data_IF_033701973243
#
_entry.id   IF_033701973243
#
_cell.length_a   1.000
_cell.length_b   1.000
_cell.length_c   1.000
_cell.angle_alpha   90.00
_cell.angle_beta   90.00
_cell.angle_gamma   90.00
#
_symmetry.space_group_name_H-M   'P 1'
#
loop_
_entity.id
_entity.type
_entity.pdbx_description
1 polymer ?
#
# COMPACT_ATOMS: atom_id res chain seq x y z
N UNK A 1 -11.54 -27.08 -11.85
CA UNK A 1 -10.55 -26.54 -10.79
C UNK A 1 -11.70 -25.77 -9.75
N UNK A 2 -12.26 -26.33 -8.87
CA UNK A 2 -13.39 -25.53 -7.92
C UNK A 2 -12.94 -24.11 -7.61
N UNK A 3 -14.26 -23.37 -7.83
CA UNK A 3 -14.26 -22.16 -7.16
C UNK A 3 -14.70 -21.98 -5.55
N UNK A 4 -13.86 -21.23 -5.24
CA UNK A 4 -13.62 -20.75 -4.08
C UNK A 4 -14.64 -20.09 -3.32
N UNK A 5 -16.26 -20.37 -2.51
CA UNK A 5 -17.27 -19.34 -2.57
C UNK A 5 -16.76 -19.14 -1.24
N UNK A 6 -17.07 -17.77 -1.48
CA UNK A 6 -16.80 -16.93 -0.18
C UNK A 6 -18.34 -16.59 1.05
N UNK A 7 -18.20 -17.29 1.91
CA UNK A 7 -19.56 -17.05 3.02
C UNK A 7 -20.23 -16.04 3.10
N UNK A 8 -21.63 -15.75 2.69
CA UNK A 8 -22.62 -14.64 2.78
C UNK A 8 -22.77 -14.62 3.98
N UNK A 9 -22.60 -12.99 4.82
CA UNK A 9 -23.10 -12.45 5.59
C UNK A 9 -24.73 -12.66 5.89
N UNK A 10 -25.46 -13.71 6.89
CA UNK A 10 -26.33 -13.19 7.52
C UNK A 10 -26.97 -12.53 8.18
N UNK A 11 -28.33 -11.49 7.76
CA UNK A 11 -29.46 -11.47 8.61
C UNK A 11 -29.27 -10.09 9.70
N UNK A 12 -29.85 -9.30 9.50
CA UNK A 12 -30.43 -8.46 10.32
C UNK A 12 -31.74 -8.58 10.95
N UNK A 13 -31.35 -8.67 12.48
CA UNK A 13 -32.90 -8.60 12.94
C UNK A 13 -33.22 -7.62 13.67
N UNK A 14 -34.37 -6.83 13.61
CA UNK A 14 -34.81 -5.76 14.57
C UNK A 14 -35.34 -5.66 16.09
N UNK A 15 -34.99 -4.96 16.61
CA UNK A 15 -35.28 -4.23 17.92
C UNK A 15 -36.12 -4.82 19.17
N UNK A 16 -35.74 -4.78 19.99
CA UNK A 16 -36.38 -5.14 21.26
C UNK A 16 -36.43 -3.79 22.31
N UNK A 17 -37.44 -2.93 22.58
CA UNK A 17 -37.65 -1.75 23.31
C UNK A 17 -37.17 -2.46 25.09
N UNK A 18 -36.25 -1.55 25.65
CA UNK A 18 -36.23 -1.89 27.47
C UNK A 18 -35.73 -0.55 28.14
N UNK A 19 -36.63 -0.25 28.66
CA UNK A 19 -36.32 0.70 29.74
C UNK A 19 -35.32 1.37 30.19
N UNK A 20 -34.84 2.22 30.38
CA UNK A 20 -34.52 3.15 31.15
C UNK A 20 -34.34 3.19 32.50
N UNK A 21 -33.28 2.19 33.18
CA UNK A 21 -33.00 2.94 34.37
C UNK A 21 -31.69 3.71 35.11
N UNK A 22 -32.15 4.53 35.54
CA UNK A 22 -31.65 5.72 36.12
C UNK A 22 -30.21 5.04 37.10
N UNK A 23 -29.53 4.44 36.63
CA UNK A 23 -28.42 4.26 37.64
C UNK A 23 -26.80 4.88 37.61
N UNK A 24 -26.96 5.67 39.13
CA UNK A 24 -25.63 5.89 39.51
C UNK A 24 -24.48 6.23 38.64
N UNK A 25 -23.73 7.56 38.63
CA UNK A 25 -22.62 7.68 38.23
C UNK A 25 -21.52 7.77 38.85
N UNK A 26 -21.16 6.66 39.44
CA UNK A 26 -20.10 6.13 39.95
C UNK A 26 -18.85 6.85 39.39
N UNK A 27 -18.16 7.55 40.21
CA UNK A 27 -16.88 8.01 39.38
C UNK A 27 -15.73 7.36 39.81
N UNK A 28 -15.44 6.40 38.67
CA UNK A 28 -14.61 5.14 38.31
C UNK A 28 -13.06 6.16 39.14
N UNK A 29 -12.73 5.45 40.40
CA UNK A 29 -11.22 5.87 41.03
C UNK A 29 -10.54 5.46 40.16
N UNK A 30 -9.69 6.34 39.51
CA UNK A 30 -8.30 6.27 38.78
C UNK A 30 -7.39 5.74 39.66
N UNK A 31 -7.37 4.16 39.31
CA UNK A 31 -6.33 3.72 39.92
C UNK A 31 -4.77 3.75 39.56
N UNK A 32 -3.63 4.73 40.79
CA UNK A 32 -2.88 5.11 40.61
C UNK A 32 -2.00 3.99 39.50
N UNK A 33 -1.35 4.09 38.70
CA UNK A 33 0.06 3.55 38.16
C UNK A 33 0.83 3.19 39.38
N UNK A 34 1.15 1.66 39.15
CA UNK A 34 2.26 1.69 40.19
C UNK A 34 3.45 2.13 39.66
N UNK A 35 4.10 3.09 40.44
CA UNK A 35 5.58 3.18 40.12
C UNK A 35 6.30 2.59 39.84
N UNK A 36 6.69 2.80 38.27
CA UNK A 36 7.74 1.86 37.58
C UNK A 36 8.99 2.31 38.54
N UNK A 37 9.95 0.72 39.06
CA UNK A 37 10.82 1.00 40.15
C UNK A 37 12.14 1.46 39.30
N UNK A 38 12.91 2.28 39.92
CA UNK A 38 13.93 2.73 39.22
C UNK A 38 14.69 1.78 39.22
N UNK A 39 15.44 1.42 37.65
CA UNK A 39 16.37 -0.01 37.40
C UNK A 39 17.69 0.10 38.55
N UNK A 40 17.82 -1.03 38.52
CA UNK A 40 19.40 -0.86 39.36
C UNK A 40 20.58 -0.67 38.49
N UNK A 41 21.37 0.18 38.55
CA UNK A 41 22.22 0.63 37.79
C UNK A 41 23.00 -1.08 37.84
N UNK A 42 22.86 -1.61 37.93
CA UNK A 42 23.44 -3.04 38.08
C UNK A 42 22.95 -4.33 36.86
N UNK A 43 21.94 -3.85 36.31
CA UNK A 43 21.41 -4.42 35.40
C UNK A 43 20.51 -3.77 33.80
N UNK A 44 21.85 -2.72 33.83
CA UNK A 44 21.62 -2.53 32.06
C UNK A 44 22.61 -2.95 31.34
N UNK A 45 23.95 -3.36 31.70
CA UNK A 45 24.91 -4.13 30.76
C UNK A 45 24.35 -5.42 30.47
N UNK A 46 23.15 -5.78 30.36
CA UNK A 46 23.06 -7.31 30.41
C UNK A 46 23.52 -7.85 28.75
N UNK A 47 24.44 -9.17 29.31
CA UNK A 47 25.31 -9.73 28.58
C UNK A 47 25.21 -9.97 27.00
N UNK A 48 23.98 -10.13 26.85
CA UNK A 48 23.33 -10.20 24.99
C UNK A 48 23.81 -9.18 24.25
N UNK A 49 23.42 -7.88 24.94
CA UNK A 49 23.68 -6.50 23.88
C UNK A 49 25.04 -6.63 23.46
N UNK A 50 26.15 -7.53 23.86
CA UNK A 50 27.13 -7.66 23.21
C UNK A 50 27.17 -8.28 21.96
N UNK A 51 26.02 -9.29 21.73
CA UNK A 51 25.91 -9.77 20.74
C UNK A 51 24.80 -9.37 20.16
N UNK A 52 24.27 -7.93 20.05
CA UNK A 52 23.27 -6.91 18.66
C UNK A 52 24.11 -7.22 17.43
N UNK A 53 23.78 -7.33 16.76
CA UNK A 53 23.92 -7.15 15.05
C UNK A 53 24.12 -5.64 14.89
N UNK A 54 23.68 -4.75 15.02
CA UNK A 54 23.44 -3.29 15.34
C UNK A 54 24.30 -2.76 15.79
N UNK A 55 25.31 -3.15 17.04
CA UNK A 55 26.64 -3.13 17.13
C UNK A 55 27.74 -3.05 16.09
N UNK A 56 27.73 -3.46 14.83
CA UNK A 56 28.75 -4.10 14.16
C UNK A 56 28.50 -3.73 12.75
N UNK A 57 29.46 -3.02 12.11
CA UNK A 57 29.18 -2.32 10.53
C UNK A 57 29.08 -3.73 9.47
N UNK A 58 28.62 -3.47 8.63
CA UNK A 58 28.71 -4.16 7.34
C UNK A 58 30.18 -5.22 7.26
N UNK A 59 31.23 -5.14 7.86
CA UNK A 59 32.68 -4.89 8.02
C UNK A 59 32.63 -5.87 9.03
N UNK A 60 32.42 -5.76 10.47
CA UNK A 60 32.81 -6.30 11.29
C UNK A 60 33.31 -5.54 11.94
N UNK A 61 33.62 -4.82 12.02
CA UNK A 61 34.34 -3.01 12.77
C UNK A 61 33.82 -2.55 13.64
N UNK A 62 34.28 -2.30 15.48
CA UNK A 62 33.95 -1.77 15.93
C UNK A 62 33.92 -0.47 16.14
N UNK A 63 33.68 0.44 15.26
CA UNK A 63 33.26 1.66 15.09
C UNK A 63 31.75 1.58 15.78
N UNK A 64 31.37 1.84 17.30
CA UNK A 64 30.59 2.32 18.37
C UNK A 64 29.49 3.41 17.78
N UNK A 65 30.37 4.00 17.29
CA UNK A 65 29.52 5.70 16.79
C UNK A 65 28.83 5.96 15.60
N UNK A 66 28.73 4.64 14.74
CA UNK A 66 27.92 4.58 13.70
C UNK A 66 26.67 4.73 13.87
N UNK A 67 26.32 3.69 14.38
CA UNK A 67 24.67 2.80 14.38
C UNK A 67 23.62 3.28 15.60
N UNK A 68 24.49 3.89 16.74
CA UNK A 68 23.33 4.77 17.69
C UNK A 68 22.63 5.73 16.74
N UNK A 69 23.01 6.21 15.97
CA UNK A 69 22.31 6.58 15.15
C UNK A 69 21.53 6.16 13.65
N UNK A 70 20.62 4.89 13.96
CA UNK A 70 20.33 3.80 12.94
C UNK A 70 18.99 4.15 14.31
N UNK A 71 18.77 3.85 15.21
CA UNK A 71 17.90 3.92 16.43
C UNK A 71 16.40 5.44 16.08
N UNK A 72 17.58 6.32 15.42
CA UNK A 72 16.89 7.69 14.99
C UNK A 72 16.84 7.49 13.78
N UNK A 73 15.51 6.06 13.27
CA UNK A 73 15.60 6.46 11.84
C UNK A 73 14.97 7.72 11.30
N UNK A 74 15.49 9.01 10.80
CA UNK A 74 15.04 10.37 9.89
C UNK A 74 14.19 9.72 9.00
N UNK A 75 14.16 8.54 8.11
CA UNK A 75 13.31 8.14 7.19
C UNK A 75 12.83 6.80 7.39
N UNK A 76 11.74 6.87 6.46
CA UNK A 76 11.39 5.28 6.44
C UNK A 76 12.09 4.44 5.53
N UNK A 77 12.87 4.82 4.87
CA UNK A 77 13.91 3.42 4.40
C UNK A 77 15.43 3.06 5.31
N UNK A 78 15.64 3.84 6.35
CA UNK A 78 15.99 3.35 7.51
C UNK A 78 15.89 2.88 8.56
N UNK A 79 14.31 2.94 8.74
CA UNK A 79 13.90 1.90 9.24
C UNK A 79 12.84 0.17 8.99
N UNK A 80 13.20 -0.11 7.18
CA UNK A 80 12.76 -1.07 6.63
C UNK A 80 14.76 -1.38 6.93
N UNK A 81 15.57 -0.72 6.71
CA UNK A 81 17.07 -1.64 6.53
C UNK A 81 17.30 -1.70 8.02
N UNK A 82 16.40 -1.29 9.09
CA UNK A 82 16.98 -1.45 10.04
C UNK A 82 16.23 -2.98 10.88
N UNK A 83 14.93 -3.08 10.27
CA UNK A 83 14.18 -4.05 10.59
C UNK A 83 14.75 -5.15 9.72
N UNK A 84 15.25 -5.20 8.59
CA UNK A 84 16.31 -6.22 8.15
C UNK A 84 17.11 -7.20 8.75
N UNK A 85 17.99 -5.81 9.50
CA UNK A 85 18.68 -6.46 10.66
C UNK A 85 18.36 -7.04 11.64
N UNK A 86 17.27 -6.40 12.21
CA UNK A 86 16.87 -7.00 13.31
C UNK A 86 16.43 -8.61 13.30
N UNK A 87 16.16 -8.65 12.32
CA UNK A 87 15.80 -10.48 11.91
C UNK A 87 16.10 -11.42 11.97
N UNK A 88 17.64 -10.92 11.45
CA UNK A 88 19.18 -11.89 11.53
C UNK A 88 19.29 -11.51 12.51
N UNK A 89 19.45 -10.99 13.83
CA UNK A 89 19.77 -10.59 14.78
C UNK A 89 19.46 -11.76 16.03
N UNK A 90 20.47 -12.49 16.55
CA UNK A 90 20.52 -13.61 17.67
C UNK A 90 19.81 -12.76 18.86
N UNK A 91 19.94 -11.94 19.13
CA UNK A 91 19.47 -11.09 20.37
C UNK A 91 18.34 -10.57 20.05
N UNK A 92 17.19 -10.66 19.22
CA UNK A 92 15.95 -9.74 18.80
C UNK A 92 14.84 -9.78 19.65
N UNK A 93 14.67 -10.91 20.28
CA UNK A 93 13.55 -11.02 21.44
C UNK A 93 14.40 -10.19 22.64
N UNK A 94 15.21 -10.51 23.14
CA UNK A 94 15.73 -9.87 24.41
C UNK A 94 15.83 -8.47 24.29
N UNK A 95 16.01 -7.92 22.96
CA UNK A 95 16.24 -6.64 22.85
C UNK A 95 14.54 -6.08 22.47
N UNK A 96 13.69 -6.76 22.26
CA UNK A 96 12.08 -6.43 21.80
C UNK A 96 11.40 -6.43 23.48
N UNK A 97 11.74 -7.40 24.50
CA UNK A 97 11.05 -7.65 25.74
C UNK A 97 11.75 -6.33 26.57
N UNK A 98 13.04 -6.89 26.40
CA UNK A 98 13.40 -5.01 27.18
C UNK A 98 12.80 -3.97 27.08
N UNK A 99 12.32 -3.65 25.88
CA UNK A 99 12.00 -2.51 25.23
C UNK A 99 10.33 -2.28 25.50
N UNK A 100 9.69 -4.04 25.42
CA UNK A 100 8.16 -3.70 25.99
C UNK A 100 8.37 -3.62 27.64
N UNK A 101 9.16 -3.88 28.22
CA UNK A 101 9.38 -4.03 29.94
C UNK A 101 9.57 -2.57 29.91
N UNK A 102 10.16 -1.75 29.85
CA UNK A 102 10.48 -0.25 29.83
C UNK A 102 9.84 0.66 28.97
N UNK A 103 8.56 0.15 28.44
CA UNK A 103 7.68 1.10 27.23
C UNK A 103 9.00 2.42 26.42
N UNK A 104 9.87 1.66 25.69
CA UNK A 104 10.48 2.75 25.52
C UNK A 104 9.85 3.48 24.29
N UNK A 105 10.04 4.87 24.52
CA UNK A 105 9.34 5.77 24.01
C UNK A 105 9.95 6.01 22.55
N UNK A 106 10.75 5.44 22.18
CA UNK A 106 11.18 5.94 20.49
C UNK A 106 11.94 5.08 19.92
N UNK A 107 12.07 4.84 18.91
CA UNK A 107 13.64 3.68 18.00
C UNK A 107 12.74 2.34 17.46
N UNK A 108 13.81 1.54 16.78
CA UNK A 108 13.42 0.41 16.38
C UNK A 108 13.78 -0.35 17.30
N UNK A 109 13.32 -1.63 18.27
CA UNK A 109 14.16 -2.47 18.74
C UNK A 109 13.62 -3.92 18.63
N UNK A 110 14.27 -4.59 18.26
CA UNK A 110 13.91 -6.29 18.52
C UNK A 110 12.98 -6.63 16.35
N UNK A 111 13.31 -5.13 16.13
CA UNK A 111 12.91 -4.85 14.73
C UNK A 111 10.89 -4.13 14.95
N UNK A 112 10.85 -3.98 16.32
CA UNK A 112 9.23 -3.17 16.65
C UNK A 112 9.84 -1.59 16.49
N UNK A 113 8.70 -1.10 15.83
CA UNK A 113 8.59 0.34 15.97
C UNK A 113 7.87 0.64 17.44
N UNK A 114 8.03 1.99 17.73
CA UNK A 114 6.85 2.56 18.76
C UNK A 114 5.62 2.10 18.37
N UNK A 115 5.21 2.56 17.37
CA UNK A 115 3.54 2.07 17.31
C UNK A 115 3.45 0.76 17.34
N UNK A 116 4.01 0.04 16.91
CA UNK A 116 3.79 -1.92 16.88
C UNK A 116 4.30 -2.12 18.89
N UNK A 117 4.89 -1.32 19.51
CA UNK A 117 4.75 -1.72 20.61
C UNK A 117 3.79 -1.48 21.88
N UNK A 118 3.38 0.08 21.45
CA UNK A 118 2.07 0.34 22.18
C UNK A 118 0.88 0.07 21.55
N UNK A 119 0.83 -1.02 20.30
CA UNK A 119 -0.06 -1.62 20.46
C UNK A 119 -0.76 -3.41 21.12
N UNK A 120 0.96 -3.91 20.65
CA UNK A 120 1.28 -4.89 21.78
C UNK A 120 0.74 -4.86 23.23
N UNK A 121 1.15 -3.77 23.73
CA UNK A 121 0.77 -3.51 25.20
C UNK A 121 -0.32 -3.38 25.23
N UNK A 122 -1.24 -2.36 24.11
CA UNK A 122 -2.39 -1.97 24.49
C UNK A 122 -3.43 -3.90 24.11
N UNK A 123 -3.10 -4.77 23.46
CA UNK A 123 -4.32 -5.40 22.74
C UNK A 123 -3.28 -6.76 24.34
N UNK A 124 -2.41 -6.34 24.93
CA UNK A 124 -1.68 -7.60 25.79
C UNK A 124 -1.62 -7.27 26.79
N UNK A 125 -2.96 -6.97 28.01
CA UNK A 125 -2.54 -6.55 29.19
C UNK A 125 -2.27 -7.38 29.99
N UNK A 126 -1.26 -7.34 30.70
CA UNK A 126 -0.74 -8.54 31.88
C UNK A 126 -0.03 -9.39 31.42
N UNK A 127 0.44 -9.35 30.21
CA UNK A 127 1.66 -10.31 29.48
C UNK A 127 3.39 -9.88 30.78
N UNK A 128 3.69 -11.04 31.02
CA UNK A 128 5.08 -10.39 32.00
C UNK A 128 6.08 -11.53 31.09
N UNK A 129 5.94 -12.21 30.62
CA UNK A 129 6.69 -13.14 29.91
C UNK A 129 6.47 -12.58 28.33
N UNK A 130 7.07 -11.53 28.37
CA UNK A 130 6.99 -10.89 26.56
C UNK A 130 7.66 -12.08 25.48
N UNK A 131 9.30 -12.52 26.03
CA UNK A 131 9.85 -13.03 25.42
C UNK A 131 9.43 -14.33 24.39
N UNK A 132 8.32 -15.17 25.23
CA UNK A 132 7.45 -16.23 24.47
C UNK A 132 6.30 -16.02 23.26
N UNK A 133 6.08 -14.94 24.17
CA UNK A 133 4.70 -14.26 23.01
C UNK A 133 5.18 -13.42 21.91
N UNK A 134 6.35 -12.76 22.11
CA UNK A 134 7.46 -12.78 20.88
C UNK A 134 7.93 -13.39 20.03
N UNK A 135 8.18 -14.58 20.34
CA UNK A 135 8.91 -15.91 19.41
C UNK A 135 7.61 -17.02 18.72
N UNK A 136 6.83 -16.35 19.51
CA UNK A 136 5.24 -17.44 18.93
C UNK A 136 4.99 -16.17 17.55
N UNK A 137 4.27 -14.92 17.93
CA UNK A 137 3.59 -14.21 16.78
C UNK A 137 4.46 -13.20 16.30
N UNK A 138 5.86 -12.81 16.75
CA UNK A 138 6.57 -12.68 15.72
C UNK A 138 7.36 -13.52 14.77
N UNK A 139 6.85 -14.77 14.91
CA UNK A 139 7.43 -16.09 13.63
C UNK A 139 6.16 -15.50 13.23
N UNK A 140 5.11 -15.98 13.72
CA UNK A 140 3.71 -15.73 12.99
C UNK A 140 3.54 -14.46 11.66
N UNK A 141 3.73 -13.32 12.60
CA UNK A 141 3.91 -12.11 11.58
C UNK A 141 4.98 -12.07 11.14
N UNK A 142 6.47 -12.02 10.87
CA UNK A 142 7.12 -12.11 10.41
C UNK A 142 6.81 -13.21 8.59
N UNK A 143 6.35 -14.40 9.00
CA UNK A 143 6.10 -15.08 7.84
C UNK A 143 4.84 -14.24 7.38
N UNK A 144 3.64 -13.43 7.91
CA UNK A 144 3.07 -12.93 6.97
C UNK A 144 3.65 -11.71 6.54
N UNK A 145 4.15 -11.18 7.18
CA UNK A 145 4.61 -9.65 6.69
C UNK A 145 5.75 -10.07 5.23
N UNK A 146 6.45 -11.07 5.44
CA UNK A 146 7.22 -11.22 4.36
C UNK A 146 6.29 -12.16 3.20
N UNK A 147 4.99 -12.70 3.42
CA UNK A 147 4.33 -13.11 2.34
C UNK A 147 3.67 -11.62 1.82
N UNK A 148 3.13 -11.13 2.93
CA UNK A 148 2.96 -9.40 2.18
C UNK A 148 3.67 -8.70 1.25
N UNK A 149 4.93 -8.36 1.94
CA UNK A 149 5.82 -7.58 0.93
C UNK A 149 6.67 -8.14 -0.49
N UNK A 150 6.59 -9.49 -0.39
CA UNK A 150 6.73 -10.43 -1.70
C UNK A 150 5.67 -10.74 -2.42
N UNK A 151 4.35 -10.95 -1.90
CA UNK A 151 3.55 -10.86 -2.80
C UNK A 151 2.86 -8.99 -3.72
N UNK A 152 3.36 -8.14 -2.89
CA UNK A 152 2.92 -7.04 -2.89
C UNK A 152 4.00 -6.13 -4.09
N UNK A 153 5.28 -6.63 -3.60
CA UNK A 153 6.36 -6.39 -4.61
C UNK A 153 5.97 -6.82 -5.75
N UNK A 154 6.29 -8.06 -5.61
CA UNK A 154 5.78 -8.81 -7.59
C UNK A 154 4.58 -7.99 -7.89
N UNK A 155 3.13 -7.49 -7.37
CA UNK A 155 2.33 -6.78 -7.91
C UNK A 155 2.40 -5.41 -8.33
N UNK A 156 3.12 -4.96 -7.23
CA UNK A 156 3.75 -3.88 -7.68
C UNK A 156 4.54 -3.57 -9.15
N UNK A 157 5.51 -4.45 -9.13
CA UNK A 157 6.67 -4.10 -10.35
C UNK A 157 5.77 -4.65 -11.91
N UNK A 158 5.15 -5.79 -11.58
CA UNK A 158 4.39 -6.70 -12.67
C UNK A 158 2.95 -5.73 -13.16
N UNK A 159 2.35 -4.53 -12.32
CA UNK A 159 1.00 -4.23 -12.76
C UNK A 159 1.46 -2.55 -12.63
N UNK A 160 1.65 -1.97 -12.09
CA UNK A 160 2.12 -0.67 -11.80
C UNK A 160 2.36 -0.17 -13.04
N UNK A 161 3.21 -0.02 -14.08
CA UNK A 161 3.42 0.21 -15.47
C UNK A 161 2.19 -0.04 -16.42
N UNK A 162 1.73 -1.19 -16.03
CA UNK A 162 0.71 -1.36 -17.04
C UNK A 162 -0.61 -0.81 -16.49
N UNK A 163 -0.65 -0.43 -15.21
CA UNK A 163 -2.17 0.86 -14.81
C UNK A 163 -2.12 1.83 -15.31
N UNK A 164 -0.32 2.46 -14.82
CA UNK A 164 -0.03 3.94 -15.97
C UNK A 164 -0.47 3.75 -17.33
N UNK A 165 0.31 3.06 -17.98
CA UNK A 165 -0.66 2.49 -19.37
C UNK A 165 -2.24 2.87 -19.77
N UNK A 166 -2.14 1.79 -19.47
CA UNK A 166 -4.14 1.98 -19.12
C UNK A 166 -4.90 3.30 -18.70
N UNK A 167 -4.12 4.38 -18.13
CA UNK A 167 -4.42 5.30 -17.43
C UNK A 167 -3.84 6.61 -18.58
N UNK A 168 -3.36 6.36 -19.29
CA UNK A 168 -2.49 7.48 -20.41
C UNK A 168 -3.21 6.72 -21.41
N UNK A 169 -3.55 5.44 -22.09
CA UNK A 169 -4.54 5.28 -22.78
C UNK A 169 -5.78 6.04 -22.66
N UNK A 170 -6.26 5.89 -21.63
CA UNK A 170 -7.83 6.33 -20.91
C UNK A 170 -7.96 8.01 -21.00
N UNK A 171 -6.76 8.58 -21.52
CA UNK A 171 -5.99 10.07 -21.81
C UNK A 171 -5.89 10.43 -20.62
N UNK A 172 -4.93 10.15 -19.56
CA UNK A 172 -4.65 11.05 -18.22
C UNK A 172 -3.61 11.79 -18.91
N UNK A 173 -2.68 12.62 -18.16
CA UNK A 173 -1.11 12.77 -18.40
C UNK A 173 -0.19 12.02 -17.34
N UNK A 174 1.07 11.73 -17.79
CA UNK A 174 1.73 11.06 -17.37
C UNK A 174 2.22 11.06 -15.86
N UNK A 175 1.88 11.71 -14.99
CA UNK A 175 2.12 12.73 -13.90
C UNK A 175 0.85 12.16 -13.35
N UNK A 176 -0.42 12.74 -13.63
CA UNK A 176 -1.87 12.58 -12.82
C UNK A 176 -2.20 10.99 -13.24
N UNK A 177 -1.45 10.03 -14.14
CA UNK A 177 -1.67 8.81 -14.23
C UNK A 177 -0.75 8.24 -12.92
N UNK A 178 0.68 8.51 -13.19
CA UNK A 178 1.45 7.75 -11.87
C UNK A 178 1.03 8.10 -10.42
N UNK A 179 0.32 9.25 -10.06
CA UNK A 179 -0.11 9.92 -8.78
C UNK A 179 -1.72 8.93 -8.50
N UNK A 180 -2.06 8.98 -9.75
CA UNK A 180 -3.17 8.20 -8.91
C UNK A 180 -2.87 6.49 -8.80
N UNK A 181 -2.23 6.23 -9.69
CA UNK A 181 -1.91 4.90 -9.16
C UNK A 181 -1.23 4.37 -7.98
N UNK A 182 -0.01 4.92 -7.70
CA UNK A 182 0.18 5.01 -6.64
C UNK A 182 -0.65 5.14 -5.35
N UNK A 183 -1.57 6.32 -5.52
CA UNK A 183 -2.46 6.28 -4.46
C UNK A 183 -3.03 4.76 -4.66
N UNK A 184 -3.82 4.36 -5.54
CA UNK A 184 -4.78 3.08 -5.58
C UNK A 184 -3.64 2.01 -5.69
N UNK A 185 -2.45 1.78 -5.39
CA UNK A 185 -1.45 0.68 -4.63
C UNK A 185 -1.63 0.97 -2.91
N UNK A 186 -1.57 2.09 -2.92
CA UNK A 186 -1.80 2.79 -0.93
C UNK A 186 -2.85 2.20 -0.85
N UNK A 187 -4.49 2.02 -1.31
CA UNK A 187 -5.64 1.67 -0.81
C UNK A 187 -5.16 0.40 -0.57
N UNK A 188 -4.98 -0.46 -1.61
CA UNK A 188 -4.82 -1.28 -1.97
C UNK A 188 -4.11 -2.56 -1.00
N UNK A 189 -2.93 -2.04 -0.54
CA UNK A 189 -1.89 -1.90 0.58
C UNK A 189 -2.71 -2.41 2.09
N UNK A 190 -3.64 -1.09 1.91
CA UNK A 190 -4.64 -1.07 3.11
C UNK A 190 -5.85 -2.68 3.30
N UNK A 191 -5.88 -2.88 2.09
CA UNK A 191 -7.12 -3.57 2.46
C UNK A 191 -6.55 -5.07 1.51
N UNK A 192 -5.25 -5.28 1.65
CA UNK A 192 -4.89 -6.30 1.12
C UNK A 192 -5.02 -7.69 1.63
N UNK A 193 -5.94 -8.02 2.35
CA UNK A 193 -6.50 -9.32 2.69
C UNK A 193 -7.47 -9.94 2.07
N UNK A 194 -8.56 -8.50 2.19
CA UNK A 194 -10.05 -8.08 2.08
C UNK A 194 -10.32 -8.39 0.49
N UNK A 195 -9.10 -8.15 -0.63
CA UNK A 195 -9.27 -7.99 -2.10
C UNK A 195 -8.64 -8.69 -2.68
N UNK A 196 -9.34 -10.04 -3.01
CA UNK A 196 -9.01 -11.38 -3.71
C UNK A 196 -8.87 -11.22 -5.30
N UNK A 197 -9.53 -10.32 -6.10
CA UNK A 197 -8.89 -9.73 -7.50
C UNK A 197 -8.93 -8.27 -7.18
N UNK A 198 -7.11 -8.23 -7.06
CA UNK A 198 -6.32 -6.82 -7.08
C UNK A 198 -6.50 -6.55 -8.73
N UNK A 199 -6.21 -6.97 -9.42
CA UNK A 199 -6.03 -6.27 -10.66
C UNK A 199 -7.37 -5.40 -11.09
N UNK A 200 -8.08 -5.98 -10.97
CA UNK A 200 -9.37 -5.13 -11.38
C UNK A 200 -9.89 -4.24 -10.56
N UNK A 201 -9.87 -4.61 -9.43
CA UNK A 201 -9.27 -3.66 -8.04
C UNK A 201 -9.00 -2.16 -8.47
N UNK A 202 -7.65 -2.58 -8.89
CA UNK A 202 -6.75 -1.45 -8.94
C UNK A 202 -7.23 -0.75 -9.97
N UNK A 203 -7.26 -1.54 -11.21
CA UNK A 203 -7.98 -0.36 -12.47
C UNK A 203 -9.10 0.09 -12.26
N UNK A 204 -10.29 0.19 -11.77
CA UNK A 204 -11.33 0.32 -10.88
C UNK A 204 -11.27 1.73 -9.93
N UNK A 205 -10.40 1.26 -8.49
CA UNK A 205 -9.76 2.81 -7.82
C UNK A 205 -8.38 3.45 -8.89
N UNK A 206 -7.67 3.60 -9.55
CA UNK A 206 -6.80 4.30 -10.13
C UNK A 206 -7.54 5.22 -11.02
N UNK A 207 -8.78 4.25 -12.34
CA UNK A 207 -9.66 5.34 -13.02
C UNK A 207 -10.41 6.28 -12.38
N UNK A 208 -11.25 6.13 -10.77
CA UNK A 208 -11.87 6.29 -10.19
C UNK A 208 -10.90 7.65 -9.67
N UNK A 209 -9.96 7.17 -9.10
CA UNK A 209 -8.98 8.78 -8.45
C UNK A 209 -8.65 9.52 -9.42
N UNK A 210 -8.20 8.95 -10.84
CA UNK A 210 -8.12 10.57 -11.72
C UNK A 210 -8.95 10.41 -12.56
N UNK A 211 -9.93 10.50 -12.62
CA UNK A 211 -11.30 10.52 -12.57
C UNK A 211 -12.14 11.85 -12.01
N UNK A 212 -11.94 11.91 -10.30
CA UNK A 212 -11.76 12.71 -9.63
C UNK A 212 -11.32 13.88 -9.42
N UNK A 213 -9.72 13.62 -10.03
CA UNK A 213 -8.82 14.61 -10.38
C UNK A 213 -9.11 16.04 -11.48
N UNK A 214 -9.87 14.93 -12.55
CA UNK A 214 -9.74 15.75 -13.67
C UNK A 214 -11.11 16.38 -13.41
N UNK A 215 -12.16 15.87 -12.74
CA UNK A 215 -13.58 16.53 -12.43
C UNK A 215 -13.65 17.83 -11.78
N UNK A 216 -12.48 17.31 -10.67
CA UNK A 216 -12.00 18.60 -9.58
C UNK A 216 -11.32 20.14 -10.46
N UNK A 217 -10.35 19.70 -10.93
CA UNK A 217 -9.12 20.34 -12.23
C UNK A 217 -9.99 21.30 -13.00
N UNK A 218 -11.03 20.66 -13.39
CA UNK A 218 -11.96 21.70 -14.81
C UNK A 218 -12.44 22.51 -14.00
N UNK A 219 -12.52 22.85 -12.45
CA UNK A 219 -12.85 23.48 -12.23
C UNK A 219 -11.96 24.45 -11.43
N UNK A 220 -10.57 24.38 -11.84
CA UNK A 220 -9.52 25.84 -11.47
C UNK A 220 -8.86 25.22 -12.16
N UNK A 221 -8.45 26.33 -13.50
CA UNK A 221 -7.20 26.39 -14.21
C UNK A 221 -5.74 27.14 -13.52
N UNK A 222 -5.09 25.63 -13.14
CA UNK A 222 -3.78 25.97 -12.89
C UNK A 222 -3.16 26.01 -13.86
N UNK A 223 -2.32 27.46 -14.25
CA UNK A 223 -1.52 27.18 -15.57
C UNK A 223 -0.41 26.08 -15.69
N UNK A 224 -0.22 25.66 -17.05
CA UNK A 224 0.33 24.52 -17.18
C UNK A 224 2.01 25.53 -17.04
N UNK A 225 2.48 24.69 -16.28
CA UNK A 225 4.19 25.11 -16.03
C UNK A 225 4.76 23.65 -16.57
N UNK A 226 4.96 24.43 -18.04
CA UNK A 226 5.58 23.08 -19.00
C UNK A 226 6.87 22.18 -18.30
N UNK A 227 6.04 21.47 -17.70
CA UNK A 227 7.39 20.05 -17.08
C UNK A 227 8.25 19.82 -18.26
N UNK A 228 9.39 20.01 -18.19
CA UNK A 228 10.58 19.55 -18.92
C UNK A 228 10.33 18.28 -19.44
N UNK A 229 10.57 17.93 -20.58
CA UNK A 229 10.53 16.80 -21.33
C UNK A 229 11.69 15.54 -20.60
N UNK A 230 11.49 15.00 -19.73
CA UNK A 230 12.19 13.97 -19.34
C UNK A 230 12.59 12.95 -20.11
N UNK A 231 13.29 13.15 -21.34
CA UNK A 231 13.71 11.94 -22.87
C UNK A 231 14.04 11.07 -21.97
N UNK A 232 12.69 9.90 -22.21
CA UNK A 232 13.32 8.68 -21.40
C UNK A 232 14.37 8.09 -22.48
N UNK A 233 15.20 7.11 -22.22
CA UNK A 233 16.31 6.16 -22.67
C UNK A 233 15.78 5.18 -23.40
N UNK A 234 14.75 5.35 -24.42
CA UNK A 234 14.20 4.29 -24.97
C UNK A 234 14.97 4.15 -26.52
N UNK A 235 14.91 3.15 -27.18
CA UNK A 235 15.22 3.26 -28.71
C UNK A 235 14.18 4.13 -29.89
N UNK A 236 14.47 5.35 -30.27
CA UNK A 236 14.35 6.46 -30.43
C UNK A 236 13.09 6.07 -31.42
N UNK A 237 12.98 4.61 -32.11
CA UNK A 237 11.80 4.52 -32.74
C UNK A 237 10.82 4.01 -32.08
N UNK A 238 10.75 3.16 -31.00
CA UNK A 238 9.66 2.49 -30.40
C UNK A 238 9.20 3.79 -29.81
N UNK A 239 9.80 4.66 -29.24
CA UNK A 239 9.10 5.94 -28.62
C UNK A 239 8.39 6.86 -29.44
N UNK A 240 8.84 7.18 -30.63
CA UNK A 240 8.11 7.92 -31.82
C UNK A 240 6.53 6.86 -32.38
N UNK A 241 6.71 5.70 -32.32
CA UNK A 241 6.12 5.26 -32.69
C UNK A 241 4.53 4.90 -31.75
N UNK A 242 4.85 4.49 -30.61
CA UNK A 242 4.46 5.17 -29.30
C UNK A 242 3.38 6.47 -29.31
N UNK A 243 4.33 7.07 -29.40
CA UNK A 243 3.58 8.47 -29.73
C UNK A 243 3.01 8.77 -30.74
N UNK A 244 2.78 8.33 -31.55
CA UNK A 244 1.70 8.71 -32.91
C UNK A 244 0.67 7.75 -32.51
N UNK A 245 0.40 6.16 -32.11
CA UNK A 245 -0.33 5.72 -31.63
C UNK A 245 -1.55 6.50 -29.98
N UNK A 246 -0.78 7.05 -29.45
CA UNK A 246 -1.33 8.05 -28.07
C UNK A 246 -1.81 9.27 -28.72
N UNK A 247 -1.22 9.96 -29.93
CA UNK A 247 -2.11 11.37 -30.53
C UNK A 247 -2.57 10.39 -31.25
N UNK A 248 -3.64 9.22 -31.89
CA UNK A 248 -4.08 8.64 -32.74
C UNK A 248 -5.66 8.32 -31.66
N UNK A 249 -5.18 8.13 -30.54
CA UNK A 249 -6.17 7.71 -29.19
C UNK A 249 -6.47 9.30 -28.68
N UNK A 250 -5.82 9.75 -28.81
CA UNK A 250 -6.00 11.33 -28.33
C UNK A 250 -7.50 11.87 -29.05
N UNK A 251 -7.91 11.31 -30.57
CA UNK A 251 -8.43 11.88 -31.47
C UNK A 251 -9.41 11.38 -31.24
N UNK A 252 -9.80 10.67 -30.23
CA UNK A 252 -11.56 9.59 -30.16
C UNK A 252 -11.68 10.12 -28.49
N UNK A 253 -13.60 10.75 -29.01
CA UNK A 253 -13.97 10.91 -27.68
C UNK A 253 -13.76 10.07 -26.41
N UNK A 254 -13.79 10.38 -25.10
CA UNK A 254 -13.50 10.57 -23.83
C UNK A 254 -13.78 8.97 -23.37
N UNK A 255 -15.07 8.98 -23.77
CA UNK A 255 -16.09 7.60 -23.13
C UNK A 255 -15.34 6.31 -24.30
N UNK A 256 -14.81 6.73 -25.31
CA UNK A 256 -15.00 5.62 -26.19
C UNK A 256 -13.65 5.42 -26.31
N UNK A 257 -12.85 6.00 -25.77
CA UNK A 257 -11.19 5.95 -25.54
C UNK A 257 -10.82 4.86 -24.15
N UNK A 258 -11.72 5.02 -23.43
CA UNK A 258 -11.58 4.96 -21.69
C UNK A 258 -12.23 3.09 -21.75
N UNK A 259 -13.40 3.04 -22.54
CA UNK A 259 -14.16 1.97 -22.67
C UNK A 259 -12.73 0.89 -23.46
N UNK A 260 -11.82 1.47 -24.41
CA UNK A 260 -11.01 1.03 -25.38
C UNK A 260 -9.97 0.41 -24.35
N UNK A 261 -9.47 1.33 -23.10
CA UNK A 261 -8.43 0.88 -22.77
C UNK A 261 -8.38 -0.70 -21.99
N UNK A 262 -10.43 -0.11 -20.91
CA UNK A 262 -10.62 -1.66 -20.18
C UNK A 262 -10.41 -2.18 -20.96
N UNK A 263 -10.46 -2.46 -22.43
CA UNK A 263 -11.31 -3.56 -23.37
C UNK A 263 -9.32 -3.92 -23.60
N UNK A 264 -8.30 -3.19 -23.80
CA UNK A 264 -7.46 -3.81 -24.84
C UNK A 264 -6.64 -4.13 -23.23
N UNK A 265 -6.77 -4.31 -22.07
CA UNK A 265 -6.57 -4.37 -20.79
C UNK A 265 -7.53 -6.02 -20.38
N UNK A 266 -7.93 -6.34 -21.33
CA UNK A 266 -8.50 -7.72 -20.96
C UNK A 266 -10.43 -7.79 -20.29
N UNK A 267 -10.78 -6.64 -19.96
CA UNK A 267 -11.73 -6.40 -19.41
C UNK A 267 -13.11 -6.25 -19.86
N UNK A 268 -14.06 -7.44 -19.67
CA UNK A 268 -15.60 -7.54 -20.67
C UNK A 268 -16.05 -6.71 -20.28
N UNK A 269 -17.10 -6.11 -21.29
CA UNK A 269 -18.00 -4.99 -21.50
C UNK A 269 -18.90 -4.87 -20.03
N UNK A 270 -19.06 -6.21 -19.31
CA UNK A 270 -19.64 -6.07 -18.37
C UNK A 270 -19.05 -5.44 -16.80
N UNK A 271 -17.75 -6.08 -16.97
CA UNK A 271 -16.38 -5.77 -15.40
C UNK A 271 -16.62 -4.15 -16.01
N UNK A 272 -16.38 -3.57 -17.22
CA UNK A 272 -16.16 -2.49 -17.59
C UNK A 272 -17.20 -1.87 -17.31
N UNK A 273 -18.56 -1.82 -17.10
CA UNK A 273 -19.67 -0.68 -17.30
C UNK A 273 -19.44 -1.34 -15.71
N UNK A 274 -19.82 -2.56 -14.80
CA UNK A 274 -19.54 -2.04 -13.21
C UNK A 274 -18.65 -1.37 -12.83
N UNK A 275 -17.27 -1.10 -13.29
CA UNK A 275 -16.19 -0.10 -13.23
C UNK A 275 -16.45 1.41 -13.28
N UNK A 276 -17.42 1.57 -14.63
CA UNK A 276 -17.32 2.97 -15.31
C UNK A 276 -19.19 3.70 -14.35
N UNK A 277 -19.80 2.10 -13.81
CA UNK A 277 -21.31 3.44 -13.53
C UNK A 277 -22.27 3.16 -14.59
N UNK A 278 -21.88 2.95 -15.76
CA UNK A 278 -22.54 2.80 -16.91
C UNK A 278 -23.42 1.57 -17.65
N UNK A 279 -24.84 1.16 -18.10
CA UNK A 279 -25.60 0.23 -18.68
C UNK A 279 -23.86 -0.68 -19.54
N UNK A 280 -24.11 -1.93 -19.68
CA UNK A 280 -23.53 -2.68 -20.72
C UNK A 280 -23.49 -2.80 -22.33
N UNK A 281 -24.73 -2.57 -22.11
CA UNK A 281 -25.16 -1.71 -23.47
C UNK A 281 -24.72 -0.66 -24.14
N UNK A 282 -24.46 0.55 -23.32
CA UNK A 282 -23.17 1.66 -23.60
C UNK A 282 -21.66 1.14 -23.83
N UNK A 283 -21.51 0.87 -22.92
CA UNK A 283 -19.82 0.15 -22.77
C UNK A 283 -20.00 -0.83 -24.50
N UNK A 284 -20.68 -1.69 -25.02
CA UNK A 284 -20.73 -2.18 -25.93
C UNK A 284 -20.40 -1.29 -27.22
N UNK A 285 -21.59 -0.54 -27.44
CA UNK A 285 -21.92 0.66 -28.10
C UNK A 285 -20.37 1.77 -28.58
N UNK A 286 -20.45 2.39 -27.17
CA UNK A 286 -18.39 2.92 -27.02
C UNK A 286 -17.61 2.08 -27.80
N UNK A 287 -17.35 0.93 -27.43
CA UNK A 287 -15.84 0.29 -27.94
C UNK A 287 -16.21 -0.14 -29.20
N UNK A 288 -17.68 -0.67 -30.01
CA UNK A 288 -17.98 -0.81 -31.26
C UNK A 288 -17.22 0.79 -31.98
N UNK A 289 -18.01 2.15 -31.50
CA UNK A 289 -17.23 2.82 -31.83
C UNK A 289 -15.81 3.34 -31.98
N UNK A 290 -15.31 3.14 -30.95
CA UNK A 290 -13.89 3.43 -30.62
C UNK A 290 -13.19 2.57 -31.51
N UNK A 291 -13.59 1.26 -31.64
CA UNK A 291 -12.63 0.23 -32.65
C UNK A 291 -12.58 0.75 -34.37
N UNK A 292 -13.92 1.52 -34.54
CA UNK A 292 -14.30 1.79 -36.04
C UNK A 292 -13.51 3.20 -35.99
N UNK A 293 -13.56 4.36 -35.35
CA UNK A 293 -12.63 5.19 -35.42
C UNK A 293 -11.29 5.30 -35.68
N UNK A 294 -10.91 4.51 -34.34
CA UNK A 294 -9.61 4.11 -34.28
C UNK A 294 -9.05 3.47 -35.79
N UNK A 295 -9.64 2.17 -36.47
CA UNK A 295 -9.08 2.08 -37.67
C UNK A 295 -9.09 2.96 -38.83
N UNK A 296 -10.28 3.84 -38.65
CA UNK A 296 -10.21 4.67 -39.76
C UNK A 296 -8.77 5.64 -39.53
N UNK A 297 -8.98 6.17 -38.11
CA UNK A 297 -7.23 7.38 -38.24
C UNK A 297 -6.06 6.38 -38.46
N UNK A 298 -5.68 4.84 -38.08
CA UNK A 298 -4.79 4.35 -38.38
C UNK A 298 -4.58 4.47 -40.42
N UNK A 299 -5.76 4.14 -40.69
CA UNK A 299 -5.53 4.21 -42.21
C UNK A 299 -5.40 5.05 -42.82
N UNK A 300 -5.91 6.42 -42.54
CA UNK A 300 -5.47 7.67 -42.57
C UNK A 300 -4.00 8.03 -42.39
N UNK A 301 -3.38 7.36 -41.54
CA UNK A 301 -1.50 7.74 -41.06
C UNK A 301 -1.09 7.27 -41.66
N UNK A 302 -1.44 5.71 -42.23
CA UNK A 302 -0.87 5.11 -42.94
C UNK A 302 0.35 4.11 -41.72
N UNK A 303 -0.57 3.85 -40.86
CA UNK A 303 0.48 2.83 -39.75
C UNK A 303 -0.33 1.68 -40.00
N UNK A 304 0.60 0.59 -40.70
CA UNK A 304 0.29 -0.57 -40.82
C UNK A 304 0.75 -1.34 -39.94
N UNK A 305 -0.48 -2.16 -39.15
CA UNK A 305 -0.44 -2.78 -38.10
C UNK A 305 1.02 -4.08 -38.08
#
# INVERSE_FOLDING_TARGET
MPRGSCPRAAGSLRTGTARRSRSASGRARKGRKPAVAEPDESDWEAEWQLNAACRYDARGDQEHERLTSMFWAHSLADAAAVRSLCKTCSVRFDCAELALKYEEPYGIWGGLTEQERRHLLRSHPGVEAWRHLLETAIAEYDLVAATFDLDFASLFEEQFHRMVGFLITAGARRQDAEDAVQMAFVELARHWTEVCERTGWLRRVAHRMWSKVVFQSREHPVADVGGDAVVAQGDDADLVERHRVLQLLSRLPEQQRVVLAFAYDGCTPSETAAALGVPAANVRQNLKRARTALARLITQEGIVP
#
